data_IF_695718152942
#
_entry.id   IF_695718152942
#
_cell.length_a   1.000
_cell.length_b   1.000
_cell.length_c   1.000
_cell.angle_alpha   90.00
_cell.angle_beta   90.00
_cell.angle_gamma   90.00
#
_symmetry.space_group_name_H-M   'P 1'
#
loop_
_entity.id
_entity.type
_entity.pdbx_description
1 polymer ?
#
# COMPACT_ATOMS: atom_id res chain seq x y z
N UNK A 1 -0.83 9.72 -3.38
CA UNK A 1 -1.19 9.13 -4.35
C UNK A 1 -2.38 8.04 -3.46
N UNK A 2 -3.90 8.00 -3.23
CA UNK A 2 -4.61 7.01 -3.10
C UNK A 2 -4.47 6.02 -3.61
N UNK A 3 -4.24 4.77 -2.86
CA UNK A 3 -4.07 3.57 -3.59
C UNK A 3 -5.18 2.36 -2.89
N UNK A 4 -6.01 1.76 -3.85
CA UNK A 4 -6.75 0.63 -2.97
C UNK A 4 -6.28 -0.59 -3.16
N UNK A 5 -6.03 -1.61 -1.81
CA UNK A 5 -5.65 -2.39 -2.14
C UNK A 5 -6.75 -3.82 -2.46
N UNK A 6 -5.97 -4.77 -3.49
CA UNK A 6 -6.92 -5.54 -3.99
C UNK A 6 -6.29 -7.16 -3.39
N UNK A 7 -6.70 -7.77 -2.29
CA UNK A 7 -6.64 -9.15 -1.86
C UNK A 7 -7.84 -10.51 -2.72
N UNK A 8 -6.98 -11.69 -2.15
CA UNK A 8 -8.13 -12.49 -2.79
C UNK A 8 -9.05 -13.21 -1.74
N UNK A 9 -9.50 -14.30 -1.50
CA UNK A 9 -10.15 -15.13 -0.54
C UNK A 9 -9.98 -15.38 0.27
N UNK A 10 -8.25 -15.31 0.41
CA UNK A 10 -7.36 -16.15 1.59
C UNK A 10 -6.70 -14.64 2.47
N UNK A 11 -7.33 -13.66 1.80
CA UNK A 11 -6.27 -12.00 1.96
C UNK A 11 -5.09 -11.95 2.16
N UNK A 12 -4.85 -12.54 1.01
CA UNK A 12 -3.69 -12.05 0.42
C UNK A 12 -3.74 -11.25 -0.86
N UNK A 13 -2.30 -10.19 -0.71
CA UNK A 13 -2.24 -8.89 -1.28
C UNK A 13 -1.77 -9.40 -2.63
N UNK A 14 -2.50 -9.08 -3.61
CA UNK A 14 -2.77 -9.34 -5.14
C UNK A 14 -2.00 -8.44 -5.77
N UNK A 15 -2.82 -7.18 -5.54
CA UNK A 15 -1.99 -6.13 -6.11
C UNK A 15 -2.88 -4.37 -5.80
N UNK A 16 -2.77 -3.75 -6.57
CA UNK A 16 -2.81 -2.44 -5.89
C UNK A 16 -3.57 -1.50 -6.84
N UNK A 17 -4.39 -0.73 -6.85
CA UNK A 17 -5.13 0.04 -8.08
C UNK A 17 -5.18 1.59 -7.41
N UNK A 18 -4.57 1.96 -8.18
CA UNK A 18 -4.39 3.61 -8.13
C UNK A 18 -5.74 4.16 -8.66
N UNK A 19 -6.46 5.05 -7.40
CA UNK A 19 -7.68 5.51 -7.79
C UNK A 19 -7.95 6.14 -8.47
N UNK A 20 -7.01 6.87 -9.25
CA UNK A 20 -7.29 7.66 -10.73
C UNK A 20 -7.68 6.55 -11.57
N UNK A 21 -7.16 5.53 -11.70
CA UNK A 21 -7.32 4.17 -12.84
C UNK A 21 -8.81 3.96 -12.69
N UNK A 22 -9.06 3.97 -11.26
CA UNK A 22 -10.69 3.55 -11.08
C UNK A 22 -11.71 4.38 -11.22
N UNK A 23 -11.25 5.61 -11.08
CA UNK A 23 -12.30 6.88 -11.44
C UNK A 23 -12.50 6.82 -12.72
N UNK A 24 -11.51 6.96 -14.01
CA UNK A 24 -11.78 7.14 -15.07
C UNK A 24 -11.23 6.11 -15.93
N UNK A 25 -11.38 4.83 -15.11
CA UNK A 25 -11.26 3.21 -16.04
C UNK A 25 -13.08 2.94 -16.28
N UNK A 26 -13.13 1.77 -17.13
CA UNK A 26 -13.74 1.22 -17.86
C UNK A 26 -14.36 0.51 -16.86
N UNK A 27 -15.89 0.44 -16.84
CA UNK A 27 -16.64 0.18 -15.43
C UNK A 27 -16.60 -1.62 -15.27
N UNK A 28 -16.70 -1.84 -17.08
CA UNK A 28 -17.17 -3.21 -17.43
C UNK A 28 -15.97 -4.38 -16.92
N UNK A 29 -14.42 -3.76 -16.96
CA UNK A 29 -13.68 -4.48 -16.34
C UNK A 29 -13.23 -4.82 -15.01
N UNK A 30 -12.73 -6.46 -14.63
CA UNK A 30 -12.78 -6.87 -13.23
C UNK A 30 -11.47 -6.28 -12.70
N UNK A 31 -11.64 -6.19 -11.49
CA UNK A 31 -10.54 -5.97 -10.92
C UNK A 31 -8.97 -6.26 -10.68
N UNK A 32 -9.28 -7.30 -11.10
CA UNK A 32 -7.81 -8.32 -11.23
C UNK A 32 -7.12 -7.57 -12.85
N UNK A 33 -7.77 -7.16 -13.43
CA UNK A 33 -7.55 -7.02 -14.91
C UNK A 33 -6.67 -5.46 -15.06
N UNK A 34 -6.79 -4.54 -13.84
CA UNK A 34 -6.62 -3.38 -14.08
C UNK A 34 -5.25 -3.44 -12.85
N UNK A 35 -5.57 -4.11 -11.88
CA UNK A 35 -4.76 -4.12 -10.14
C UNK A 35 -3.12 -4.14 -11.22
N UNK A 36 -2.32 -3.14 -10.53
CA UNK A 36 -0.64 -3.25 -10.60
C UNK A 36 -0.35 -4.50 -9.97
N UNK A 37 0.37 -5.43 -10.13
CA UNK A 37 1.06 -6.29 -9.75
C UNK A 37 2.25 -6.14 -8.86
N UNK A 38 3.17 -5.48 -9.02
CA UNK A 38 3.97 -4.74 -8.91
C UNK A 38 4.13 -3.37 -7.81
N UNK A 39 3.90 -3.80 -6.68
CA UNK A 39 3.13 -2.67 -5.67
C UNK A 39 4.48 -2.64 -5.03
N UNK A 40 4.21 -1.21 -4.11
CA UNK A 40 5.17 -1.06 -2.80
C UNK A 40 4.34 -1.92 -1.66
N UNK A 41 5.37 -2.36 -0.89
CA UNK A 41 4.50 -2.92 0.47
C UNK A 41 5.82 -3.38 1.53
N UNK A 42 5.38 -3.69 2.93
CA UNK A 42 6.24 -3.40 3.69
C UNK A 42 5.78 -5.05 4.71
N UNK A 43 6.91 -5.60 5.08
CA UNK A 43 6.05 -6.89 5.73
C UNK A 43 6.27 -6.28 7.43
N UNK A 44 5.13 -6.55 8.10
CA UNK A 44 5.00 -6.27 9.68
C UNK A 44 6.40 -6.67 10.65
N UNK A 45 7.52 -7.44 10.52
CA UNK A 45 8.49 -7.33 11.01
C UNK A 45 9.55 -6.31 10.65
N UNK A 46 9.67 -5.18 9.79
CA UNK A 46 10.28 -4.52 9.05
C UNK A 46 10.60 -3.26 10.17
N UNK A 47 11.87 -2.81 10.00
CA UNK A 47 11.99 -1.56 10.65
C UNK A 47 11.10 -0.25 10.53
N UNK A 48 11.12 0.45 11.06
CA UNK A 48 10.78 1.97 10.69
C UNK A 48 11.42 2.74 9.57
N UNK A 49 12.62 2.89 9.34
CA UNK A 49 13.31 3.21 8.79
C UNK A 49 13.03 2.59 7.38
N UNK A 50 13.04 1.54 7.14
CA UNK A 50 12.19 0.78 5.87
C UNK A 50 11.05 1.58 5.32
N UNK A 51 10.27 1.77 6.27
CA UNK A 51 9.05 2.65 6.01
C UNK A 51 9.06 4.23 5.41
N UNK A 52 10.32 4.57 6.36
CA UNK A 52 10.87 5.98 6.11
C UNK A 52 11.57 5.81 4.32
N UNK A 53 12.14 5.12 4.11
CA UNK A 53 12.74 4.88 2.95
C UNK A 53 11.64 5.04 2.07
N UNK A 54 11.43 4.37 2.16
CA UNK A 54 10.23 3.99 0.88
C UNK A 54 8.96 4.83 0.62
N UNK A 55 8.63 5.69 1.55
CA UNK A 55 7.54 6.57 1.81
C UNK A 55 8.71 8.16 1.02
N UNK A 56 10.20 8.08 1.85
CA UNK A 56 11.03 9.23 0.81
C UNK A 56 11.50 9.15 -0.86
N UNK A 57 11.42 7.52 -1.03
CA UNK A 57 11.77 7.38 -2.38
C UNK A 57 10.48 7.21 -3.49
N UNK A 58 8.95 7.09 -3.04
CA UNK A 58 7.62 7.00 -3.69
C UNK A 58 6.97 7.88 -3.59
N UNK A 59 6.27 8.66 -4.57
CA UNK A 59 5.15 9.44 -3.46
C UNK A 59 3.92 8.63 -3.67
N UNK A 60 4.22 8.00 -2.32
CA UNK A 60 2.82 7.45 -1.68
C UNK A 60 2.09 7.83 -0.38
N UNK A 61 0.64 8.04 -0.28
CA UNK A 61 -0.25 8.56 0.90
C UNK A 61 0.09 7.19 1.87
N UNK A 62 -0.08 6.25 1.23
CA UNK A 62 0.21 4.63 2.13
C UNK A 62 1.04 3.64 1.43
N UNK A 63 1.57 2.81 2.69
CA UNK A 63 2.05 1.60 2.13
C UNK A 63 1.15 0.12 2.85
N UNK A 64 0.99 -0.67 2.12
CA UNK A 64 0.17 -1.56 2.72
C UNK A 64 1.26 -2.44 3.62
N UNK A 65 0.68 -3.18 4.93
CA UNK A 65 1.69 -4.04 5.65
C UNK A 65 1.34 -5.43 5.61
N UNK A 66 1.87 -6.72 4.70
CA UNK A 66 1.54 -7.82 5.34
C UNK A 66 2.26 -8.95 6.01
N UNK A 67 1.72 -9.86 6.31
CA UNK A 67 2.91 -10.99 7.02
C UNK A 67 3.14 -11.59 5.90
N UNK A 68 4.35 -12.52 6.75
CA UNK A 68 5.35 -13.43 5.56
C UNK A 68 4.39 -14.33 4.43
N UNK A 69 3.21 -14.05 5.04
CA UNK A 69 2.23 -14.88 4.14
C UNK A 69 1.89 -13.86 2.82
N UNK A 70 2.19 -12.93 3.07
CA UNK A 70 1.66 -11.78 2.17
C UNK A 70 0.17 -11.98 2.58
N UNK A 71 -0.54 -11.89 3.41
CA UNK A 71 -2.05 -11.32 4.36
C UNK A 71 -1.47 -10.33 4.18
N UNK A 72 -2.14 -8.94 4.38
CA UNK A 72 -2.72 -7.89 4.65
C UNK A 72 -2.77 -8.07 5.89
N UNK A 73 -2.33 -6.93 7.05
CA UNK A 73 -2.66 -6.88 8.06
C UNK A 73 -2.77 -5.34 8.63
N UNK A 74 -2.22 -4.51 7.81
CA UNK A 74 -2.65 -3.02 7.59
C UNK A 74 -2.20 -2.36 6.64
N UNK A 75 -1.93 -1.06 6.96
CA UNK A 75 -1.61 0.36 6.20
C UNK A 75 -0.84 1.16 6.93
N UNK A 76 0.32 1.49 5.84
CA UNK A 76 0.68 2.55 7.06
C UNK A 76 0.37 3.56 5.76
N UNK A 77 -0.01 5.18 6.92
CA UNK A 77 0.11 5.91 5.74
C UNK A 77 1.28 7.09 6.17
N UNK A 78 1.80 7.58 5.48
CA UNK A 78 2.71 8.77 5.75
C UNK A 78 2.01 10.15 7.02
N UNK A 79 0.91 10.16 6.76
CA UNK A 79 0.76 11.28 7.65
C UNK A 79 0.97 10.29 9.01
N UNK A 80 0.61 9.03 9.58
CA UNK A 80 1.11 8.56 11.48
C UNK A 80 2.23 8.60 11.20
N UNK A 81 3.32 8.19 10.04
CA UNK A 81 4.61 8.52 10.24
C UNK A 81 4.93 10.25 10.70
N UNK A 82 4.06 11.21 10.54
CA UNK A 82 4.68 12.50 10.49
C UNK A 82 4.38 12.88 11.96
N UNK A 83 3.00 12.53 12.03
CA UNK A 83 2.79 12.46 13.79
C UNK A 83 3.30 11.93 14.68
N UNK A 84 4.41 11.39 14.62
CA UNK A 84 4.82 10.63 15.55
C UNK A 84 5.59 11.35 16.29
N UNK A 85 6.16 10.88 17.60
CA UNK A 85 7.19 11.61 18.33
C UNK A 85 8.88 11.48 18.37
N UNK A 86 8.88 10.87 16.75
CA UNK A 86 10.39 10.33 16.51
C UNK A 86 10.46 11.98 15.24
N UNK A 87 9.97 11.96 14.80
CA UNK A 87 9.67 13.73 14.03
C UNK A 87 9.61 14.38 14.61
N UNK A 88 9.30 14.52 15.96
CA UNK A 88 9.39 15.55 17.01
C UNK A 88 11.06 16.56 17.46
N UNK A 89 10.67 18.34 17.08
CA UNK A 89 11.75 18.97 17.49
C UNK A 89 12.05 18.89 18.79
#
# INVERSE_FOLDING_TARGET
>A
MYNIYVVDEENILKGVIDFKSLMFGDRDVHVFDIMDVKFIFLYDGDELNKAVDKFSKYDLVSIPVVDKNMKICGSLFIHDILTKDFFKI
#
